data_IF_583859750643
#
_entry.id   IF_583859750643
#
_cell.length_a   1.000
_cell.length_b   1.000
_cell.length_c   1.000
_cell.angle_alpha   90.00
_cell.angle_beta   90.00
_cell.angle_gamma   90.00
#
_symmetry.space_group_name_H-M   'P 1'
#
loop_
_entity.id
_entity.type
_entity.pdbx_description
1 polymer ?
#
# COMPACT_ATOMS: atom_id res chain seq x y z
N UNK A 1 -8.47 -10.67 37.88
CA UNK A 1 -8.04 -9.19 36.88
C UNK A 1 -6.81 -9.37 36.68
N UNK A 2 -5.48 -9.19 37.45
CA UNK A 2 -4.18 -9.62 36.67
C UNK A 2 -3.86 -10.49 35.59
N UNK A 3 -4.81 -11.59 35.35
CA UNK A 3 -4.49 -12.50 34.16
C UNK A 3 -5.69 -11.72 32.56
N UNK A 4 -6.47 -10.60 32.96
CA UNK A 4 -7.07 -9.80 32.25
C UNK A 4 -6.15 -8.57 31.62
N UNK A 5 -5.18 -8.75 32.39
CA UNK A 5 -4.42 -7.39 32.15
C UNK A 5 -2.94 -7.62 31.44
N UNK A 6 -2.53 -8.87 32.08
CA UNK A 6 -1.41 -9.27 30.95
C UNK A 6 -2.09 -9.99 29.24
N UNK A 7 -3.14 -10.44 28.94
CA UNK A 7 -3.80 -10.58 27.84
C UNK A 7 -4.00 -9.25 27.32
N UNK A 8 -4.47 -8.40 27.86
CA UNK A 8 -4.62 -6.95 27.29
C UNK A 8 -3.31 -6.21 26.72
N UNK A 9 -2.16 -6.52 27.54
CA UNK A 9 -0.75 -5.98 26.86
C UNK A 9 -0.25 -6.87 25.99
N UNK A 10 -0.91 -8.40 25.46
CA UNK A 10 -0.06 -9.13 25.00
C UNK A 10 -0.87 -8.79 23.35
N UNK A 11 -2.18 -8.71 24.02
CA UNK A 11 -2.67 -8.09 22.41
C UNK A 11 -1.90 -6.70 21.84
N UNK A 12 -2.10 -6.05 22.12
CA UNK A 12 -1.23 -4.24 22.28
C UNK A 12 0.01 -4.27 21.34
N UNK A 13 0.89 -5.60 22.15
CA UNK A 13 2.49 -5.72 21.44
C UNK A 13 2.56 -6.42 19.94
N UNK A 14 1.23 -7.02 19.82
CA UNK A 14 0.84 -7.50 18.21
C UNK A 14 0.78 -6.74 17.04
N UNK A 15 0.37 -5.30 17.27
CA UNK A 15 -0.34 -4.68 16.47
C UNK A 15 0.85 -3.46 15.48
N UNK A 16 1.35 -3.83 15.38
CA UNK A 16 3.38 -3.08 14.81
C UNK A 16 2.97 -4.06 13.59
N UNK A 17 2.48 -4.14 12.49
CA UNK A 17 2.42 -4.55 11.16
C UNK A 17 2.23 -3.74 10.57
N UNK A 18 3.23 -3.41 9.27
CA UNK A 18 3.50 -2.34 8.09
C UNK A 18 2.94 -3.16 6.90
N UNK A 19 3.20 -3.09 5.76
CA UNK A 19 3.25 -3.68 4.58
C UNK A 19 4.31 -4.44 4.29
N UNK A 20 3.90 -5.72 3.80
CA UNK A 20 4.86 -6.44 3.36
C UNK A 20 5.57 -6.51 2.35
N UNK A 21 6.99 -5.85 2.21
CA UNK A 21 7.60 -5.59 1.39
C UNK A 21 8.17 -6.99 -0.04
N UNK A 22 8.03 -7.18 -0.66
CA UNK A 22 9.18 -8.42 -1.55
C UNK A 22 9.22 -6.96 -2.63
N UNK A 23 11.00 -7.59 -3.17
CA UNK A 23 11.45 -6.84 -4.43
C UNK A 23 12.00 -7.75 -4.69
N UNK A 24 12.09 -7.24 -6.17
CA UNK A 24 12.31 -8.39 -7.46
C UNK A 24 13.16 -8.10 -8.02
N UNK A 25 14.80 -8.16 -8.48
CA UNK A 25 15.54 -7.73 -9.40
C UNK A 25 16.25 -6.75 -8.89
N UNK A 26 16.33 -6.11 -7.56
CA UNK A 26 17.14 -4.73 -7.05
C UNK A 26 17.15 -5.10 -5.59
N UNK A 27 17.99 -4.02 -4.94
CA UNK A 27 18.38 -4.36 -3.57
C UNK A 27 17.95 -3.04 -2.86
N UNK A 28 17.79 -2.55 -2.16
CA UNK A 28 18.17 -1.60 -1.52
C UNK A 28 18.43 -1.36 -0.21
N UNK A 29 19.97 -0.67 0.62
CA UNK A 29 20.27 -0.05 1.74
C UNK A 29 19.09 0.58 2.39
N UNK A 30 19.04 0.56 3.80
CA UNK A 30 18.11 1.70 4.77
C UNK A 30 18.27 2.81 4.82
N UNK A 31 19.96 3.51 4.05
CA UNK A 31 19.94 4.34 4.13
C UNK A 31 20.04 5.52 3.01
N UNK A 32 19.08 4.83 1.49
CA UNK A 32 19.14 5.03 0.27
C UNK A 32 17.48 5.99 0.31
N UNK A 33 16.56 6.38 1.30
CA UNK A 33 15.64 6.82 1.45
C UNK A 33 15.39 7.75 0.56
N UNK A 34 15.82 8.44 0.22
CA UNK A 34 15.56 10.00 -0.37
C UNK A 34 14.52 10.58 -1.29
N UNK A 35 13.64 11.43 -0.85
CA UNK A 35 12.73 12.23 -2.04
C UNK A 35 13.33 12.57 -3.47
N UNK A 36 12.33 12.07 -4.42
CA UNK A 36 12.31 12.21 -5.57
C UNK A 36 11.31 12.60 -6.31
N UNK A 37 11.20 13.61 -7.24
CA UNK A 37 10.17 13.31 -8.42
C UNK A 37 9.88 12.25 -9.21
N UNK A 38 8.75 11.24 -9.44
CA UNK A 38 8.95 10.32 -9.64
C UNK A 38 7.79 9.90 -10.64
N UNK A 39 6.53 9.87 -12.07
CA UNK A 39 5.74 9.53 -12.68
C UNK A 39 5.39 8.21 -12.32
N UNK A 40 3.88 8.30 -11.70
CA UNK A 40 3.02 7.23 -11.42
C UNK A 40 2.15 6.76 -12.44
N UNK A 41 1.90 5.52 -13.25
CA UNK A 41 1.47 5.21 -13.57
C UNK A 41 0.06 4.07 -13.46
N UNK A 42 -0.62 4.28 -13.75
CA UNK A 42 -1.34 2.65 -14.12
C UNK A 42 -1.75 1.66 -15.34
N UNK A 43 -1.39 0.58 -14.90
CA UNK A 43 -1.56 -0.58 -15.96
C UNK A 43 -1.60 -0.08 -17.84
N UNK A 44 -0.44 0.67 -17.49
CA UNK A 44 0.23 1.59 -19.01
C UNK A 44 0.70 0.36 -19.76
N UNK A 45 1.10 0.07 -21.16
CA UNK A 45 2.59 -0.60 -21.81
C UNK A 45 3.11 0.44 -22.36
N UNK A 46 4.60 0.82 -22.31
CA UNK A 46 5.45 1.53 -22.63
C UNK A 46 6.30 0.48 -23.63
N UNK A 47 6.76 0.79 -25.13
CA UNK A 47 7.51 0.43 -25.16
C UNK A 47 9.32 0.31 -24.72
N UNK A 48 9.70 -0.40 -24.88
CA UNK A 48 10.87 -0.83 -24.25
C UNK A 48 12.04 -0.29 -24.97
N UNK A 49 11.89 0.20 -26.01
CA UNK A 49 12.84 1.49 -26.55
C UNK A 49 12.60 2.55 -25.56
N UNK A 50 11.98 3.15 -24.76
CA UNK A 50 11.76 4.28 -24.30
C UNK A 50 12.49 3.93 -23.04
N UNK A 51 12.02 2.95 -22.68
CA UNK A 51 12.18 2.41 -20.86
C UNK A 51 12.95 1.26 -20.60
N UNK A 52 13.32 1.27 -19.84
CA UNK A 52 14.44 -0.11 -19.19
C UNK A 52 14.10 -0.37 -17.83
N UNK A 53 13.54 -1.34 -17.65
CA UNK A 53 13.12 -1.83 -16.44
C UNK A 53 14.20 -2.15 -15.70
N UNK A 54 13.92 -1.55 -14.11
CA UNK A 54 15.21 -1.48 -13.17
C UNK A 54 14.58 -3.00 -12.28
N UNK A 55 13.60 -2.62 -12.19
CA UNK A 55 12.77 -4.32 -11.33
C UNK A 55 11.22 -4.14 -10.95
N UNK A 56 10.68 -5.02 -9.93
CA UNK A 56 9.60 -5.11 -9.26
C UNK A 56 9.23 -5.01 -7.76
N UNK A 57 7.99 -4.38 -7.07
CA UNK A 57 8.04 -4.55 -5.42
C UNK A 57 6.54 -4.94 -5.77
N UNK A 58 5.81 -6.10 -5.12
CA UNK A 58 4.65 -6.25 -4.03
C UNK A 58 4.78 -6.10 -2.97
N UNK A 59 3.61 -4.76 -2.75
CA UNK A 59 3.23 -4.75 -1.46
C UNK A 59 1.93 -5.63 -0.81
N UNK A 60 2.45 -6.07 -0.11
CA UNK A 60 1.52 -7.29 0.52
C UNK A 60 1.04 -6.96 1.91
N UNK A 61 -0.30 -7.42 2.63
CA UNK A 61 -0.44 -7.64 4.08
C UNK A 61 0.16 -8.57 4.62
N UNK A 62 0.69 -8.07 5.87
CA UNK A 62 1.04 -9.19 6.93
C UNK A 62 0.38 -9.93 7.62
N UNK A 63 -0.92 -9.78 7.84
CA UNK A 63 -1.89 -10.00 8.66
C UNK A 63 -2.52 -8.45 9.38
N UNK A 64 -2.47 -8.43 10.58
CA UNK A 64 -2.94 -7.80 11.30
C UNK A 64 -2.50 -5.87 11.34
N UNK A 65 -2.69 -5.45 10.07
CA UNK A 65 -1.43 -4.08 9.82
C UNK A 65 -2.15 -2.99 9.68
N UNK A 66 -2.00 -2.00 11.02
CA UNK A 66 -2.48 -0.66 10.97
C UNK A 66 -2.31 0.26 9.97
N UNK A 67 -1.09 -0.35 9.42
CA UNK A 67 -0.91 1.48 8.44
C UNK A 67 0.00 0.20 7.27
N UNK A 68 -1.73 0.31 6.67
CA UNK A 68 -1.43 -0.42 5.31
C UNK A 68 -2.35 0.43 4.27
N UNK A 69 -2.15 1.81 4.15
CA UNK A 69 -3.11 2.84 3.78
C UNK A 69 -2.65 2.89 1.94
N UNK A 70 -3.75 3.02 1.21
CA UNK A 70 -2.97 3.48 -0.27
C UNK A 70 -2.03 4.17 -0.27
N UNK A 71 -2.45 5.55 1.24
CA UNK A 71 -0.91 6.78 0.45
C UNK A 71 0.08 6.41 1.23
N UNK A 72 0.17 5.06 1.97
CA UNK A 72 1.21 4.76 2.59
C UNK A 72 2.06 3.87 1.64
N UNK A 73 1.38 3.08 1.04
CA UNK A 73 1.91 2.59 -0.09
C UNK A 73 2.59 3.08 -1.20
N UNK A 74 1.91 3.86 -1.41
CA UNK A 74 2.74 5.12 -2.14
C UNK A 74 3.69 5.78 -2.55
N UNK A 75 3.64 5.99 -0.64
CA UNK A 75 5.40 6.46 -0.09
C UNK A 75 6.15 5.50 0.01
N UNK A 76 6.18 4.28 -0.28
CA UNK A 76 7.17 3.43 0.09
C UNK A 76 7.43 3.22 -1.28
N UNK A 77 6.23 2.91 -2.23
CA UNK A 77 6.79 3.23 -3.79
C UNK A 77 7.66 4.05 -4.37
N UNK A 78 7.37 5.61 -4.05
CA UNK A 78 8.35 6.37 -3.97
C UNK A 78 9.71 6.34 -3.51
N UNK A 79 9.68 5.95 -2.25
CA UNK A 79 11.24 6.20 -1.65
C UNK A 79 11.59 4.77 -2.40
N UNK A 80 11.13 3.82 -2.47
CA UNK A 80 11.87 2.35 -3.15
C UNK A 80 12.22 3.13 -5.10
N UNK A 81 11.42 3.93 -5.22
CA UNK A 81 12.31 4.16 -6.83
C UNK A 81 13.24 5.00 -6.64
N UNK A 82 13.54 6.14 -5.82
CA UNK A 82 14.46 7.04 -5.43
C UNK A 82 15.55 6.54 -5.08
N UNK A 83 15.32 5.64 -4.29
CA UNK A 83 16.49 4.62 -3.85
C UNK A 83 17.33 3.95 -4.65
N UNK A 84 16.40 3.70 -5.90
CA UNK A 84 17.37 2.89 -7.09
C UNK A 84 17.07 3.72 -8.33
N UNK A 85 16.90 5.08 -8.39
CA UNK A 85 17.00 6.06 -9.35
C UNK A 85 16.25 5.75 -10.48
N UNK A 86 14.72 5.42 -10.92
CA UNK A 86 13.84 4.87 -11.31
C UNK A 86 12.66 6.50 -11.70
N UNK A 87 12.85 6.86 -12.90
CA UNK A 87 12.02 7.96 -13.17
C UNK A 87 10.60 7.32 -13.47
N UNK A 88 10.29 6.49 -13.54
CA UNK A 88 8.61 5.50 -13.60
C UNK A 88 8.04 4.72 -12.73
N UNK A 89 7.29 4.69 -12.32
CA UNK A 89 6.24 3.56 -11.18
C UNK A 89 5.26 3.37 -12.44
N UNK A 90 5.42 2.04 -12.63
CA UNK A 90 3.60 1.16 -13.28
C UNK A 90 3.09 0.48 -12.39
N UNK A 91 1.94 0.43 -11.52
CA UNK A 91 1.31 -0.59 -11.12
C UNK A 91 0.48 -1.34 -12.18
N UNK A 92 0.60 -2.34 -11.71
CA UNK A 92 0.42 -3.40 -12.51
C UNK A 92 -0.53 -4.45 -11.79
N UNK A 93 -0.29 -4.52 -10.80
CA UNK A 93 -1.90 -5.09 -9.98
C UNK A 93 -2.27 -4.04 -8.74
N UNK A 94 -3.58 -3.89 -8.77
CA UNK A 94 -3.92 -3.05 -7.24
C UNK A 94 -5.26 -3.74 -6.87
N UNK A 95 -5.04 -3.91 -5.37
CA UNK A 95 -6.27 -4.52 -4.80
C UNK A 95 -6.56 -3.60 -3.74
N UNK A 96 -7.86 -2.93 -3.52
CA UNK A 96 -8.05 -2.39 -2.67
C UNK A 96 -8.32 -3.20 -1.26
N UNK A 97 -8.62 -2.39 -0.26
CA UNK A 97 -9.56 -2.94 1.09
C UNK A 97 -10.52 -3.44 1.00
N UNK A 98 -10.47 -4.83 1.80
CA UNK A 98 -11.94 -5.94 1.29
C UNK A 98 -12.17 -6.53 2.82
N UNK A 99 -13.49 -7.34 2.83
CA UNK A 99 -13.97 -7.94 3.65
C UNK A 99 -13.03 -9.12 4.17
N UNK A 100 -11.72 -9.37 3.72
CA UNK A 100 -10.88 -10.41 3.68
C UNK A 100 -9.40 -9.28 4.68
N UNK A 101 -9.15 -8.40 3.81
CA UNK A 101 -7.77 -7.70 3.85
C UNK A 101 -8.60 -6.09 4.48
N UNK A 102 -8.03 -5.67 5.64
CA UNK A 102 -8.04 -3.81 5.49
C UNK A 102 -6.78 -2.85 4.27
N UNK A 103 -5.84 -4.14 3.93
CA UNK A 103 -4.86 -3.37 3.85
C UNK A 103 -4.77 -3.29 2.14
N UNK A 104 -4.44 -1.86 1.71
CA UNK A 104 -4.26 -1.39 0.16
C UNK A 104 -2.98 -3.02 -0.04
N UNK A 105 -2.97 -3.65 -1.12
CA UNK A 105 -1.98 -3.96 -1.77
C UNK A 105 -1.96 -3.83 -2.99
N UNK A 106 -0.38 -3.98 -3.49
CA UNK A 106 -0.20 -3.49 -4.75
C UNK A 106 1.19 -4.24 -5.36
N UNK A 107 0.93 -4.45 -6.87
CA UNK A 107 1.98 -4.57 -7.39
C UNK A 107 3.07 -3.49 -8.53
N UNK A 108 3.76 -2.89 -8.50
CA UNK A 108 4.77 -1.92 -9.20
C UNK A 108 6.14 -2.38 -9.60
N UNK A 109 6.26 -1.54 -10.71
CA UNK A 109 7.34 -2.23 -12.30
C UNK A 109 8.54 -0.05 -11.64
N UNK A 110 9.15 -0.64 -11.89
CA UNK A 110 9.82 0.50 -11.87
C UNK A 110 10.56 0.10 -13.07
N UNK A 111 10.73 1.58 -13.92
CA UNK A 111 11.28 2.09 -15.26
C UNK A 111 12.27 3.08 -14.94
N UNK A 112 13.58 3.56 -15.92
CA UNK A 112 14.41 4.14 -15.72
C UNK A 112 13.82 4.81 -17.77
N UNK A 113 14.11 5.87 -17.79
CA UNK A 113 14.03 6.56 -19.40
C UNK A 113 15.19 6.33 -19.77
N UNK A 114 15.48 5.33 -20.86
CA UNK A 114 16.52 5.52 -21.75
C UNK A 114 17.28 6.99 -22.31
N UNK A 115 16.01 8.33 -22.92
CA UNK A 115 16.89 9.45 -23.17
C UNK A 115 16.09 10.39 -22.03
N UNK A 116 16.63 11.36 -21.16
CA UNK A 116 15.75 12.40 -21.16
C UNK A 116 15.19 13.11 -21.48
N UNK A 117 15.26 13.54 -23.07
CA UNK A 117 14.56 14.16 -23.71
C UNK A 117 12.89 14.00 -24.17
N UNK A 118 12.84 12.58 -23.48
CA UNK A 118 11.12 12.32 -24.13
C UNK A 118 10.34 12.21 -23.15
N UNK A 119 10.90 12.74 -21.90
CA UNK A 119 10.42 12.88 -20.17
C UNK A 119 9.25 13.54 -20.01
N UNK A 120 8.87 14.96 -20.98
CA UNK A 120 8.56 16.46 -20.81
C UNK A 120 6.99 16.10 -21.12
N UNK A 121 6.30 15.15 -21.64
CA UNK A 121 5.02 14.82 -22.21
C UNK A 121 4.13 14.01 -20.68
N UNK A 122 4.89 13.32 -20.61
CA UNK A 122 4.57 12.04 -19.46
C UNK A 122 4.43 12.99 -17.80
N UNK A 123 2.89 13.10 -17.82
CA UNK A 123 2.47 13.42 -16.15
C UNK A 123 2.02 12.09 -15.26
N UNK A 124 1.90 12.15 -14.32
CA UNK A 124 1.60 11.04 -13.26
C UNK A 124 0.05 11.35 -13.36
N UNK A 125 -0.52 9.77 -13.09
CA UNK A 125 -2.28 9.83 -13.26
C UNK A 125 -2.68 10.48 -12.24
N UNK A 126 -3.98 11.19 -12.73
CA UNK A 126 -4.70 11.80 -11.34
C UNK A 126 -5.25 11.54 -10.36
N UNK A 127 -5.22 9.93 -10.59
CA UNK A 127 -5.28 8.93 -9.44
C UNK A 127 -4.75 8.89 -8.78
N UNK A 128 -3.05 9.71 -8.65
CA UNK A 128 -1.75 9.60 -7.79
C UNK A 128 -1.85 10.85 -7.27
N UNK A 129 -2.74 11.56 -7.27
CA UNK A 129 -2.69 13.11 -6.77
C UNK A 129 -2.93 12.82 -5.75
N UNK A 130 -2.28 13.54 -4.51
CA UNK A 130 -2.40 13.51 -2.96
C UNK A 130 -3.54 13.20 -2.86
N UNK A 131 -4.90 14.54 -2.99
CA UNK A 131 -5.63 14.62 -2.87
C UNK A 131 -6.66 13.75 -3.50
N UNK A 132 -6.34 12.74 -4.77
CA UNK A 132 -7.10 12.12 -4.71
C UNK A 132 -6.91 10.88 -3.82
N UNK A 133 -5.94 10.71 -3.65
CA UNK A 133 -5.39 9.43 -2.48
C UNK A 133 -6.15 9.66 -1.47
N UNK A 134 -5.99 10.58 -0.75
CA UNK A 134 -6.93 10.75 0.87
C UNK A 134 -8.24 10.50 0.65
N UNK A 135 -8.89 11.14 -0.75
CA UNK A 135 -10.40 11.23 -0.37
C UNK A 135 -10.63 9.77 -0.94
N UNK A 136 -9.91 8.72 -1.39
CA UNK A 136 -10.15 7.49 -1.93
C UNK A 136 -9.86 6.47 -0.29
N UNK A 137 -8.64 7.06 0.28
CA UNK A 137 -8.35 6.45 2.22
C UNK A 137 -9.37 6.73 3.16
N UNK A 138 -10.42 7.71 2.37
CA UNK A 138 -11.18 8.44 3.29
C UNK A 138 -12.16 7.35 3.03
N UNK A 139 -12.73 6.79 1.94
CA UNK A 139 -14.09 6.70 1.93
C UNK A 139 -13.46 4.77 2.35
N UNK A 140 -12.17 4.02 1.86
CA UNK A 140 -11.79 2.87 2.39
C UNK A 140 -12.34 2.60 3.85
N UNK A 141 -11.56 3.87 4.50
CA UNK A 141 -11.69 3.79 6.66
C UNK A 141 -12.71 3.50 6.67
N UNK A 142 -14.18 4.46 6.03
CA UNK A 142 -15.72 4.59 6.31
C UNK A 142 -16.10 3.24 5.96
N UNK A 143 -15.68 2.70 4.68
CA UNK A 143 -16.29 1.00 4.54
C UNK A 143 -15.69 0.23 5.55
N UNK A 144 -14.29 0.13 5.92
CA UNK A 144 -13.36 -0.92 7.22
C UNK A 144 -14.53 -0.62 8.39
N UNK A 145 -14.82 0.70 9.02
CA UNK A 145 -15.29 1.23 9.83
C UNK A 145 -16.83 0.35 10.15
N UNK A 146 -17.39 0.72 8.81
CA UNK A 146 -19.13 0.22 8.68
C UNK A 146 -18.92 -1.33 9.07
N UNK A 147 -17.86 -1.75 8.37
CA UNK A 147 -17.84 -3.44 8.56
C UNK A 147 -17.96 -4.08 10.02
N UNK A 148 -16.51 -3.80 10.25
CA UNK A 148 -16.56 -3.48 12.19
C UNK A 148 -17.54 -3.60 12.76
N UNK A 149 -18.55 -2.19 13.09
CA UNK A 149 -19.71 -2.36 13.40
C UNK A 149 -20.71 -3.31 13.40
N UNK A 150 -20.43 -4.01 11.67
CA UNK A 150 -21.65 -4.58 11.38
C UNK A 150 -21.31 -6.28 12.16
N UNK A 151 -20.20 -6.29 12.25
CA UNK A 151 -19.80 -7.73 12.81
C UNK A 151 -19.65 -8.10 13.81
N UNK A 152 -19.50 -6.77 14.60
CA UNK A 152 -19.44 -7.05 16.38
C UNK A 152 -21.25 -7.06 16.91
N UNK A 153 -22.18 -6.19 16.27
CA UNK A 153 -23.42 -5.84 16.38
C UNK A 153 -24.06 -7.48 16.29
N UNK A 154 -23.39 -7.91 15.08
CA UNK A 154 -24.22 -9.35 15.01
C UNK A 154 -23.37 -10.47 15.47
N UNK A 155 -21.95 -10.53 16.29
CA UNK A 155 -21.64 -11.28 17.91
C UNK A 155 -22.32 -11.01 18.42
N UNK A 156 -22.48 -9.73 18.80
CA UNK A 156 -23.59 -9.39 20.62
C UNK A 156 -24.87 -10.29 20.30
N UNK A 157 -26.11 -10.04 18.58
CA UNK A 157 -26.80 -10.94 19.45
C UNK A 157 -26.59 -12.14 18.98
N UNK A 158 -25.80 -12.72 18.88
CA UNK A 158 -25.59 -14.20 18.33
C UNK A 158 -25.13 -14.77 19.64
N UNK A 159 -24.32 -13.72 20.56
CA UNK A 159 -23.83 -14.47 22.22
C UNK A 159 -25.05 -13.77 22.96
N UNK A 160 -25.93 -13.18 22.97
CA UNK A 160 -27.19 -13.26 24.02
C UNK A 160 -27.88 -14.11 23.77
N UNK A 161 -28.14 -14.61 21.78
CA UNK A 161 -29.68 -15.65 21.86
C UNK A 161 -28.64 -17.13 22.28
N UNK A 162 -27.64 -17.46 22.65
CA UNK A 162 -26.97 -18.63 23.36
C UNK A 162 -27.29 -18.45 24.41
N UNK A 163 -27.45 -17.64 25.61
CA UNK A 163 -26.93 -17.10 26.90
C UNK A 163 -28.32 -16.96 27.41
N UNK A 164 -29.40 -17.33 26.78
CA UNK A 164 -31.06 -16.79 26.86
C UNK A 164 -31.79 -18.48 26.75
#
# INVERSE_FOLDING_TARGET
MKRMFYLLITVLLFSNCSHRIVRTGYHIKKSDYVTCDVIIKKNISIADTLVTKIGEVKLGDSGFSVACSEEHAINILRGEACAINADLIIITEENRPDLWSSCYRCRAEFYRFNKSDNNKDIKSDEIYDPRNIQDRVSRDRLKNTAIAIGSTAIGFIIGLLLFL
#
